data_IF_527439194058
#
_entry.id   IF_527439194058
#
_cell.length_a   1.000
_cell.length_b   1.000
_cell.length_c   1.000
_cell.angle_alpha   90.00
_cell.angle_beta   90.00
_cell.angle_gamma   90.00
#
_symmetry.space_group_name_H-M   'P 1'
#
loop_
_entity.id
_entity.type
_entity.pdbx_description
1 polymer ?
#
# COMPACT_ATOMS: atom_id res chain seq x y z
N UNK A 1 5.85 -16.28 6.60
CA UNK A 1 4.39 -15.55 6.84
C UNK A 1 3.52 -15.27 5.62
N UNK A 2 2.05 -16.02 5.81
CA UNK A 2 1.47 -15.61 4.24
C UNK A 2 0.84 -14.63 4.13
N UNK A 3 1.17 -13.83 3.00
CA UNK A 3 0.86 -12.54 2.89
C UNK A 3 -0.29 -12.61 1.27
N UNK A 4 -1.03 -11.33 1.83
CA UNK A 4 -2.53 -10.87 0.52
C UNK A 4 -2.14 -9.85 0.08
N UNK A 5 -1.91 -9.72 -1.30
CA UNK A 5 -2.49 -8.63 -1.92
C UNK A 5 -2.99 -8.31 -2.88
N UNK A 6 -4.37 -7.36 -2.60
CA UNK A 6 -5.01 -7.37 -3.06
C UNK A 6 -5.05 -6.31 -4.60
N UNK A 7 -4.65 -6.55 -5.85
CA UNK A 7 -4.68 -5.73 -6.58
C UNK A 7 -5.94 -5.94 -7.79
N UNK A 8 -6.77 -4.41 -7.66
CA UNK A 8 -7.57 -4.33 -8.35
C UNK A 8 -7.93 -3.26 -9.47
N UNK A 9 -8.59 -2.51 -10.07
CA UNK A 9 -9.18 -1.50 -10.48
C UNK A 9 -10.35 -1.03 -9.62
N UNK A 10 -9.89 0.42 -8.91
CA UNK A 10 -10.74 1.03 -8.25
C UNK A 10 -11.01 1.98 -8.86
N UNK A 11 -12.76 2.82 -8.78
CA UNK A 11 -13.05 3.83 -9.63
C UNK A 11 -13.09 5.00 -8.88
N UNK A 12 -12.95 6.05 -9.61
CA UNK A 12 -13.16 7.23 -8.60
C UNK A 12 -14.43 7.09 -8.08
N UNK A 13 -15.12 7.71 -7.15
CA UNK A 13 -16.51 7.89 -6.42
C UNK A 13 -17.72 6.65 -6.27
N UNK A 14 -17.43 5.79 -7.21
CA UNK A 14 -17.91 4.54 -7.12
C UNK A 14 -17.39 3.28 -6.32
N UNK A 15 -18.02 4.10 -4.67
CA UNK A 15 -17.54 3.19 -3.35
C UNK A 15 -18.06 1.56 -3.04
N UNK A 16 -19.62 1.58 -3.50
CA UNK A 16 -20.20 0.48 -3.97
C UNK A 16 -19.65 -0.73 -4.66
N UNK A 17 -19.12 -0.07 -6.03
CA UNK A 17 -19.06 -1.46 -7.36
C UNK A 17 -17.30 -1.26 -6.59
N UNK A 18 -16.31 -0.77 -6.18
CA UNK A 18 -15.06 -1.15 -5.90
C UNK A 18 -15.30 -1.66 -4.52
N UNK A 19 -15.77 -2.19 -3.38
CA UNK A 19 -16.28 -2.90 -2.39
C UNK A 19 -17.08 -4.23 -3.11
N UNK A 20 -17.75 -4.00 -3.92
CA UNK A 20 -17.60 -5.39 -4.88
C UNK A 20 -16.79 -6.22 -5.50
N UNK A 21 -15.74 -5.21 -6.36
CA UNK A 21 -14.80 -5.66 -7.04
C UNK A 21 -13.84 -6.96 -5.97
N UNK A 22 -13.34 -5.91 -5.29
CA UNK A 22 -13.06 -6.45 -4.23
C UNK A 22 -13.49 -7.52 -3.58
N UNK A 23 -14.20 -7.98 -3.05
CA UNK A 23 -15.34 -8.91 -2.55
C UNK A 23 -14.85 -9.93 -3.28
N UNK A 24 -15.31 -9.40 -4.84
CA UNK A 24 -15.47 -10.70 -6.39
C UNK A 24 -14.03 -11.34 -6.20
N UNK A 25 -13.21 -10.58 -5.81
CA UNK A 25 -11.56 -11.27 -5.89
C UNK A 25 -11.40 -12.03 -4.73
N UNK A 26 -11.29 -11.83 -3.57
CA UNK A 26 -11.52 -12.31 -2.64
C UNK A 26 -12.43 -13.85 -2.51
N UNK A 27 -13.77 -13.83 -2.57
CA UNK A 27 -14.31 -14.69 -3.15
C UNK A 27 -14.13 -16.14 -3.95
N UNK A 28 -13.12 -15.14 -5.26
CA UNK A 28 -12.52 -16.24 -6.15
C UNK A 28 -11.26 -17.16 -5.83
N UNK A 29 -10.38 -16.48 -4.93
CA UNK A 29 -9.57 -17.22 -4.14
C UNK A 29 -9.60 -18.51 -3.14
N UNK A 30 -8.76 -19.14 -3.81
CA UNK A 30 -9.30 -20.60 -3.07
C UNK A 30 -8.85 -20.45 -1.30
N UNK A 31 -9.78 -21.38 -1.29
CA UNK A 31 -10.17 -21.08 0.14
C UNK A 31 -8.81 -21.55 1.39
N UNK A 32 -7.76 -22.03 0.73
CA UNK A 32 -6.26 -22.48 1.33
C UNK A 32 -5.81 -21.18 1.16
N UNK A 33 -6.00 -20.71 0.17
CA UNK A 33 -4.87 -19.21 -0.03
C UNK A 33 -5.46 -18.06 0.88
N UNK A 34 -6.62 -18.37 1.17
CA UNK A 34 -7.69 -17.44 2.19
C UNK A 34 -7.02 -17.31 4.29
N UNK A 35 -6.27 -18.22 4.45
CA UNK A 35 -5.39 -18.27 5.17
C UNK A 35 -4.36 -17.65 5.80
N UNK A 36 -4.43 -16.64 5.65
CA UNK A 36 -3.66 -15.39 5.49
C UNK A 36 -2.69 -14.60 6.69
N UNK A 37 -1.77 -14.70 7.16
CA UNK A 37 -1.67 -13.88 7.95
C UNK A 37 -1.95 -12.33 8.05
N UNK A 38 -1.87 -11.78 6.62
CA UNK A 38 -1.63 -10.21 6.37
C UNK A 38 -2.26 -10.07 5.22
N UNK A 39 -3.85 -9.31 5.06
CA UNK A 39 -4.03 -8.89 3.65
C UNK A 39 -3.54 -7.21 3.46
N UNK A 40 -3.03 -6.97 2.31
CA UNK A 40 -2.56 -5.20 1.92
C UNK A 40 -3.75 -4.79 0.60
N UNK A 41 -4.42 -4.31 1.26
CA UNK A 41 -5.24 -3.24 0.04
C UNK A 41 -4.45 -1.78 -0.55
N UNK A 42 -4.55 -1.42 -1.75
CA UNK A 42 -3.95 -0.14 -2.06
C UNK A 42 -4.18 0.52 -1.67
N UNK A 43 -3.65 1.93 -2.07
CA UNK A 43 -3.87 3.22 -1.32
C UNK A 43 -5.76 3.54 -1.49
N UNK A 44 -5.83 4.36 -1.23
CA UNK A 44 -7.58 4.77 -1.41
C UNK A 44 -8.57 4.02 -2.30
N UNK A 45 -8.52 2.40 -1.80
CA UNK A 45 -8.66 1.37 -2.49
C UNK A 45 -10.64 1.30 -2.80
N UNK A 46 -11.03 1.57 -2.03
CA UNK A 46 -12.68 1.82 -2.23
C UNK A 46 -12.95 3.06 -2.73
N UNK A 47 -12.36 4.11 -2.83
CA UNK A 47 -13.12 5.49 -2.92
C UNK A 47 -12.35 5.57 -4.54
N UNK A 48 -11.28 4.96 -4.93
CA UNK A 48 -10.35 5.59 -6.42
C UNK A 48 -9.84 6.39 -5.64
N UNK A 49 -8.81 7.39 -6.26
CA UNK A 49 -7.42 7.79 -5.89
C UNK A 49 -7.65 9.17 -6.76
N UNK A 50 -7.93 9.40 -8.04
CA UNK A 50 -7.89 10.96 -8.89
C UNK A 50 -8.65 11.61 -8.23
N UNK A 51 -9.05 12.12 -6.94
CA UNK A 51 -9.70 13.31 -7.17
C UNK A 51 -9.05 14.44 -7.23
N UNK A 52 -9.40 16.09 -8.13
CA UNK A 52 -8.68 16.74 -8.46
C UNK A 52 -9.10 18.30 -7.83
N UNK A 53 -9.89 17.88 -6.75
CA UNK A 53 -9.75 18.40 -5.66
C UNK A 53 -10.83 18.50 -4.43
N UNK A 54 -10.56 19.15 -3.49
CA UNK A 54 -11.32 19.06 -2.24
C UNK A 54 -12.67 18.77 -2.37
N UNK A 55 -13.78 19.73 -3.25
CA UNK A 55 -14.74 19.91 -3.16
C UNK A 55 -15.28 18.18 -3.97
N UNK A 56 -14.39 17.54 -4.93
CA UNK A 56 -14.72 16.15 -5.75
C UNK A 56 -14.30 15.17 -4.45
N UNK A 57 -13.57 15.25 -3.57
CA UNK A 57 -13.28 14.29 -2.37
C UNK A 57 -14.02 14.08 -1.18
N UNK A 58 -14.97 15.51 -1.04
CA UNK A 58 -15.29 15.77 0.38
C UNK A 58 -16.80 14.87 0.78
N UNK A 59 -17.74 14.39 -0.61
CA UNK A 59 -18.20 13.28 -0.23
C UNK A 59 -17.87 11.94 0.10
N UNK A 60 -16.53 11.83 -0.17
CA UNK A 60 -15.85 10.31 0.20
C UNK A 60 -15.08 10.47 1.67
N UNK A 61 -14.75 11.59 1.91
CA UNK A 61 -14.25 11.24 2.69
C UNK A 61 -14.70 10.80 4.31
N UNK A 62 -13.85 10.00 5.18
CA UNK A 62 -14.27 8.91 6.25
C UNK A 62 -13.62 9.00 7.48
N UNK A 63 -14.88 8.85 8.30
CA UNK A 63 -14.10 8.72 10.24
C UNK A 63 -13.42 7.27 10.22
N UNK A 64 -12.75 7.46 10.73
CA UNK A 64 -11.75 6.50 11.34
C UNK A 64 -12.64 5.20 11.67
N UNK A 65 -13.22 4.97 12.67
CA UNK A 65 -14.22 4.19 13.42
C UNK A 65 -15.65 3.97 12.56
N UNK A 66 -16.28 4.85 11.78
CA UNK A 66 -17.40 4.56 11.43
C UNK A 66 -17.46 4.60 9.98
N UNK A 67 -16.24 5.09 9.20
CA UNK A 67 -15.77 4.98 7.46
C UNK A 67 -16.38 3.47 7.14
N UNK A 68 -16.52 3.60 5.83
CA UNK A 68 -16.70 2.69 4.76
C UNK A 68 -15.71 1.63 4.78
N UNK A 69 -14.84 2.18 4.31
CA UNK A 69 -13.45 1.50 4.09
C UNK A 69 -12.93 0.67 5.77
N UNK A 70 -12.66 1.45 6.76
CA UNK A 70 -12.29 0.90 8.05
C UNK A 70 -14.00 -0.34 8.29
N UNK A 71 -14.71 0.25 8.06
CA UNK A 71 -16.18 -1.15 8.45
C UNK A 71 -15.60 -2.19 7.58
N UNK A 72 -15.34 -2.10 6.35
CA UNK A 72 -15.14 -3.32 5.53
C UNK A 72 -14.13 -3.89 5.68
N UNK A 73 -12.51 -3.19 6.32
CA UNK A 73 -11.69 -3.66 7.09
C UNK A 73 -11.54 -4.71 7.73
N UNK A 74 -12.87 -4.19 9.13
CA UNK A 74 -13.09 -4.86 10.12
C UNK A 74 -13.96 -6.19 9.94
N UNK A 75 -14.78 -6.08 8.82
CA UNK A 75 -15.46 -7.32 8.52
C UNK A 75 -14.72 -8.14 7.71
N UNK A 76 -13.46 -7.77 6.64
CA UNK A 76 -12.88 -8.49 6.13
C UNK A 76 -11.74 -9.18 7.42
N UNK A 77 -10.81 -8.18 8.31
CA UNK A 77 -10.11 -9.02 9.15
C UNK A 77 -10.66 -10.11 10.01
N UNK A 78 -12.04 -10.18 10.24
CA UNK A 78 -12.62 -10.87 11.58
C UNK A 78 -12.75 -12.06 10.38
N UNK A 79 -13.46 -11.88 9.43
CA UNK A 79 -13.71 -13.21 8.37
C UNK A 79 -12.44 -14.00 8.06
N UNK A 80 -11.49 -13.58 7.35
CA UNK A 80 -10.29 -14.36 7.43
C UNK A 80 -9.07 -14.40 8.33
N UNK A 81 -9.88 -13.85 9.76
CA UNK A 81 -8.77 -13.97 10.74
C UNK A 81 -7.18 -13.24 10.83
N UNK A 82 -7.17 -12.16 9.71
CA UNK A 82 -5.87 -11.60 9.55
C UNK A 82 -5.79 -10.45 9.43
N UNK A 83 -4.42 -9.66 9.75
CA UNK A 83 -4.22 -8.54 9.48
C UNK A 83 -4.72 -7.52 8.29
N UNK A 84 -5.40 -6.71 8.37
CA UNK A 84 -5.90 -6.16 6.93
C UNK A 84 -5.32 -4.38 7.20
N UNK A 85 -4.96 -4.69 6.31
CA UNK A 85 -4.00 -3.10 5.93
C UNK A 85 -5.18 -2.55 4.57
N UNK A 86 -5.83 -1.39 5.29
CA UNK A 86 -6.66 -0.52 3.65
C UNK A 86 -6.77 1.02 3.98
N UNK A 87 -6.46 1.52 2.45
CA UNK A 87 -6.12 2.79 2.52
C UNK A 87 -7.17 3.33 2.19
N UNK A 88 -7.50 4.65 2.70
CA UNK A 88 -8.90 5.60 2.93
C UNK A 88 -8.31 7.31 2.87
N UNK A 89 -9.17 7.82 2.64
CA UNK A 89 -9.29 9.33 2.69
C UNK A 89 -9.77 9.26 3.94
N UNK A 90 -8.91 10.12 5.55
CA UNK A 90 -9.48 10.07 6.60
C UNK A 90 -10.11 11.62 6.65
N UNK A 91 -10.88 11.73 7.49
CA UNK A 91 -11.28 12.99 8.15
C UNK A 91 -11.07 12.90 9.43
N UNK A 92 -11.06 14.10 10.27
CA UNK A 92 -10.52 14.60 11.63
C UNK A 92 -11.58 15.71 11.81
N UNK A 93 -12.86 15.58 12.85
CA UNK A 93 -13.02 16.28 13.33
C UNK A 93 -12.12 17.53 14.35
N UNK A 94 -12.34 18.35 14.31
CA UNK A 94 -11.49 19.08 15.15
C UNK A 94 -12.31 19.37 16.84
N UNK A 95 -11.47 19.96 17.78
CA UNK A 95 -11.94 19.20 19.21
C UNK A 95 -13.43 19.56 19.88
N UNK A 96 -13.72 20.60 18.78
CA UNK A 96 -15.24 20.91 19.28
C UNK A 96 -16.33 21.01 17.59
N UNK A 97 -17.53 21.07 18.17
CA UNK A 97 -18.40 20.99 17.01
C UNK A 97 -18.33 22.45 16.72
N UNK A 98 -17.30 23.71 17.19
CA UNK A 98 -17.75 25.05 16.41
C UNK A 98 -16.41 24.90 16.22
N UNK A 99 -15.07 24.27 16.07
CA UNK A 99 -14.16 24.44 15.25
C UNK A 99 -14.47 24.30 13.78
N UNK A 100 -14.07 25.08 13.32
CA UNK A 100 -14.04 25.58 11.65
C UNK A 100 -13.08 24.22 10.46
N UNK A 101 -11.97 24.15 11.29
CA UNK A 101 -11.09 22.99 10.55
C UNK A 101 -11.51 21.91 10.62
N UNK A 102 -12.13 20.87 9.57
CA UNK A 102 -11.57 19.70 9.17
C UNK A 102 -10.20 19.44 9.05
N UNK A 103 -9.68 18.35 9.62
CA UNK A 103 -8.51 17.80 8.89
C UNK A 103 -8.75 16.46 8.26
N UNK A 104 -8.01 16.83 6.91
CA UNK A 104 -7.93 15.59 6.43
C UNK A 104 -6.89 14.88 5.96
N UNK A 105 -6.48 13.85 5.46
CA UNK A 105 -5.28 13.07 5.53
C UNK A 105 -5.56 12.06 4.11
N UNK A 106 -4.45 11.65 3.63
CA UNK A 106 -4.78 10.28 3.05
C UNK A 106 -4.33 9.05 3.98
N UNK A 107 -4.70 8.10 4.16
CA UNK A 107 -4.76 7.51 5.88
C UNK A 107 -4.38 5.91 5.10
N UNK A 108 -4.29 4.91 6.37
CA UNK A 108 -4.31 3.51 6.16
C UNK A 108 -4.68 3.02 7.64
N UNK A 109 -5.88 2.40 7.51
CA UNK A 109 -6.17 1.92 8.72
C UNK A 109 -5.34 0.23 8.96
N UNK A 110 -5.26 -0.03 10.02
CA UNK A 110 -4.49 -1.98 10.39
C UNK A 110 -5.96 -1.87 11.03
N UNK A 111 -6.09 -3.23 11.14
CA UNK A 111 -7.00 -3.73 11.71
C UNK A 111 -6.19 -5.32 11.92
N UNK A 112 -6.46 -5.69 13.29
CA UNK A 112 -6.17 -7.43 13.61
C UNK A 112 -7.21 -8.01 13.02
N UNK A 113 -6.84 -9.37 13.35
CA UNK A 113 -7.70 -10.67 13.13
C UNK A 113 -9.05 -11.02 13.76
N UNK A 114 -8.80 -10.30 14.89
CA UNK A 114 -10.29 -10.43 15.71
C UNK A 114 -11.21 -9.17 15.09
N UNK A 115 -11.02 -8.12 14.31
CA UNK A 115 -11.55 -7.22 13.60
C UNK A 115 -11.36 -5.49 14.50
N UNK A 116 -10.63 -5.41 15.64
CA UNK A 116 -9.89 -4.33 16.20
C UNK A 116 -8.87 -3.40 15.11
N UNK A 117 -9.23 -2.32 15.28
CA UNK A 117 -8.24 -1.03 14.95
C UNK A 117 -7.47 -1.18 15.99
N UNK A 118 -5.95 -1.57 14.85
CA UNK A 118 -5.34 -1.54 16.19
C UNK A 118 -4.15 -0.29 15.64
N UNK A 119 -4.11 0.24 14.52
CA UNK A 119 -3.34 2.06 14.27
C UNK A 119 -4.24 2.47 13.36
N UNK A 120 -3.89 3.77 12.72
CA UNK A 120 -3.89 4.11 11.64
C UNK A 120 -2.58 5.53 11.48
N UNK A 121 -2.51 4.99 9.68
CA UNK A 121 -1.31 5.91 9.59
C UNK A 121 -1.28 6.93 8.52
N UNK A 122 -0.77 7.74 7.98
CA UNK A 122 -1.49 9.10 7.65
C UNK A 122 -0.42 8.87 6.76
N UNK A 123 -0.52 9.50 5.54
CA UNK A 123 0.31 9.51 4.79
C UNK A 123 1.31 10.88 4.34
N UNK A 124 2.44 10.56 4.40
CA UNK A 124 3.92 11.28 5.31
C UNK A 124 4.18 12.55 4.37
N UNK A 125 4.45 12.35 2.60
CA UNK A 125 4.68 12.87 1.61
C UNK A 125 3.44 12.44 0.52
N UNK A 126 3.33 14.27 0.55
CA UNK A 126 1.93 13.76 -0.50
C UNK A 126 2.89 14.00 -2.07
N UNK A 127 1.58 13.13 -2.70
CA UNK A 127 1.78 13.59 -4.40
C UNK A 127 0.91 14.65 -4.36
N UNK A 128 1.21 15.57 -5.83
CA UNK A 128 0.25 16.58 -6.51
C UNK A 128 -1.23 16.32 -6.18
N UNK A 129 -1.69 14.93 -6.11
CA UNK A 129 -3.37 15.13 -6.36
C UNK A 129 -4.01 14.57 -4.74
N UNK A 130 -2.78 14.42 -3.60
CA UNK A 130 -3.34 14.68 -2.15
C UNK A 130 -3.10 15.97 -1.87
N UNK A 131 -2.19 16.41 -2.22
CA UNK A 131 -2.05 18.46 -1.83
C UNK A 131 -2.90 19.30 -1.81
N UNK A 132 -4.03 19.13 -3.38
CA UNK A 132 -5.44 19.43 -3.54
C UNK A 132 -6.40 19.55 -2.60
N UNK A 133 -6.59 18.21 -1.14
CA UNK A 133 -7.20 18.06 -0.61
C UNK A 133 -6.91 17.57 0.91
N UNK A 134 -5.78 16.99 0.83
CA UNK A 134 -4.95 16.55 2.26
C UNK A 134 -4.18 17.54 3.18
N UNK A 135 -3.75 17.06 4.57
CA UNK A 135 -2.88 17.25 4.58
C UNK A 135 -1.91 16.21 4.70
N UNK A 136 -0.35 16.48 5.40
CA UNK A 136 0.66 15.89 5.49
C UNK A 136 0.84 15.01 7.10
N UNK A 137 0.94 13.60 6.80
CA UNK A 137 0.73 13.07 8.19
C UNK A 137 1.73 13.45 9.38
N UNK A 138 1.96 13.34 10.69
CA UNK A 138 3.29 13.71 12.19
C UNK A 138 4.07 12.86 11.54
N UNK A 139 4.89 12.43 10.26
CA UNK A 139 6.17 11.56 9.89
C UNK A 139 5.52 10.43 10.08
N UNK A 140 6.53 8.92 9.12
CA UNK A 140 6.68 8.46 8.94
C UNK A 140 6.10 7.40 9.99
N UNK A 141 4.96 5.90 9.38
CA UNK A 141 4.71 5.38 10.70
C UNK A 141 5.60 3.80 11.17
N UNK A 142 6.22 3.80 12.38
CA UNK A 142 6.85 2.28 12.80
C UNK A 142 6.05 2.08 13.93
N UNK A 143 5.59 0.90 13.77
CA UNK A 143 5.60 0.29 15.22
C UNK A 143 5.14 -1.39 15.19
N UNK A 144 4.90 -1.72 16.59
CA UNK A 144 4.36 -3.34 16.59
C UNK A 144 3.22 -3.81 16.12
N UNK A 145 2.57 -4.82 15.22
CA UNK A 145 1.76 -5.23 14.84
C UNK A 145 1.25 -6.77 15.77
N UNK A 146 0.95 -6.53 17.32
CA UNK A 146 1.27 -8.15 18.29
C UNK A 146 0.91 -8.74 17.69
N UNK A 147 -0.33 -8.83 16.89
CA UNK A 147 -1.13 -10.04 16.19
C UNK A 147 0.36 -10.65 14.81
N UNK A 148 0.55 -9.91 14.61
CA UNK A 148 2.06 -10.43 13.67
C UNK A 148 3.39 -10.90 14.51
N UNK A 149 3.79 -10.05 15.81
CA UNK A 149 4.64 -10.35 16.39
C UNK A 149 6.05 -9.51 15.37
N UNK A 150 5.20 -8.63 14.36
CA UNK A 150 6.48 -8.16 13.77
C UNK A 150 6.78 -6.53 13.97
N UNK A 151 7.69 -6.20 14.26
CA UNK A 151 8.09 -4.34 14.09
C UNK A 151 7.33 -4.27 12.83
N UNK A 152 7.03 -3.28 12.23
CA UNK A 152 6.10 -3.02 10.91
C UNK A 152 6.32 -1.65 10.80
N UNK A 153 6.70 -0.98 9.52
CA UNK A 153 7.08 -0.01 8.62
C UNK A 153 5.91 0.26 7.87
N UNK A 154 5.00 1.51 7.69
CA UNK A 154 3.70 1.56 6.91
C UNK A 154 4.16 2.67 6.23
N UNK A 155 4.12 2.83 5.05
CA UNK A 155 4.23 3.93 4.02
C UNK A 155 3.18 3.89 3.25
N UNK A 156 2.50 5.28 2.39
CA UNK A 156 1.84 5.52 1.56
C UNK A 156 2.48 5.77 0.16
N UNK A 157 2.49 4.75 -1.00
CA UNK A 157 3.06 5.61 -2.47
C UNK A 157 4.04 6.12 -1.95
N UNK A 158 4.23 8.27 -1.91
CA UNK A 158 4.71 9.04 -2.39
C UNK A 158 5.76 8.98 -1.12
N UNK A 159 5.38 8.39 0.10
CA UNK A 159 6.20 8.56 1.27
C UNK A 159 7.75 7.47 0.71
N UNK A 160 7.56 6.79 -0.25
CA UNK A 160 9.32 6.00 -0.78
C UNK A 160 9.88 7.35 -1.26
N UNK A 161 9.50 8.03 -2.01
CA UNK A 161 9.95 8.86 -3.16
C UNK A 161 10.81 10.28 -1.96
N UNK A 162 11.78 10.84 -2.92
CA UNK A 162 12.33 12.31 -2.28
C UNK A 162 11.03 12.75 -1.88
N UNK A 163 11.65 13.94 -0.95
CA UNK A 163 10.36 14.82 -0.28
C UNK A 163 10.00 16.09 -1.76
N UNK A 164 8.59 15.68 -2.06
CA UNK A 164 8.19 16.87 -2.89
C UNK A 164 9.08 16.35 -4.40
N UNK A 165 9.85 15.56 -4.18
CA UNK A 165 10.76 15.42 -5.55
C UNK A 165 11.40 16.41 -5.80
N UNK A 166 11.94 17.04 -5.08
CA UNK A 166 12.75 18.30 -4.91
C UNK A 166 14.09 17.81 -3.81
N UNK A 167 13.85 16.72 -2.70
CA UNK A 167 14.95 16.21 -2.32
C UNK A 167 15.97 15.72 -2.97
N UNK A 168 17.51 15.33 -2.33
CA UNK A 168 18.59 14.72 -3.22
C UNK A 168 17.60 13.26 -3.39
N UNK A 169 17.84 12.53 -4.52
CA UNK A 169 18.09 11.12 -4.79
C UNK A 169 18.28 10.04 -3.03
N UNK A 170 19.28 10.42 -2.95
CA UNK A 170 20.14 9.88 -2.10
C UNK A 170 19.67 10.04 -0.86
N UNK A 171 18.75 10.93 -0.68
CA UNK A 171 17.95 11.50 1.04
C UNK A 171 17.22 9.67 1.40
N UNK A 172 16.65 9.27 0.62
CA UNK A 172 16.38 7.64 0.80
C UNK A 172 15.60 7.62 2.30
N UNK A 173 14.51 8.69 2.31
CA UNK A 173 13.91 9.67 4.05
C UNK A 173 13.59 7.91 4.41
N UNK A 174 12.58 7.49 3.59
CA UNK A 174 11.54 6.37 4.50
C UNK A 174 12.11 4.97 4.10
N UNK A 175 13.57 4.64 3.94
CA UNK A 175 14.26 3.40 4.21
C UNK A 175 14.94 3.29 5.13
N UNK A 176 15.47 4.77 5.39
CA UNK A 176 16.32 5.24 6.40
C UNK A 176 15.37 4.77 8.06
N UNK A 177 14.38 5.59 7.77
CA UNK A 177 12.97 5.63 8.40
C UNK A 177 13.18 3.98 9.43
N UNK A 178 12.89 3.03 7.90
CA UNK A 178 12.67 1.56 8.23
C UNK A 178 14.06 0.73 9.12
N UNK A 179 14.99 1.32 8.89
CA UNK A 179 16.22 0.86 9.40
C UNK A 179 16.38 1.55 10.69
N UNK A 180 16.40 2.92 11.01
CA UNK A 180 16.23 3.11 12.32
C UNK A 180 15.32 2.60 13.22
N UNK A 181 14.25 2.43 12.71
CA UNK A 181 12.85 1.39 13.29
C UNK A 181 13.54 0.11 13.40
N UNK A 182 14.61 -0.44 12.63
CA UNK A 182 14.68 -1.82 12.58
C UNK A 182 13.40 -2.70 12.24
N UNK A 183 12.30 -2.16 11.52
CA UNK A 183 11.51 -3.34 10.88
C UNK A 183 11.56 -4.02 10.53
N UNK A 184 11.17 -5.11 10.64
CA UNK A 184 10.99 -6.53 9.94
C UNK A 184 10.15 -7.05 8.50
N UNK A 185 8.89 -5.88 8.28
CA UNK A 185 8.47 -5.60 7.76
C UNK A 185 8.10 -4.28 7.31
N UNK A 186 7.75 -4.41 5.96
CA UNK A 186 7.38 -3.22 5.50
C UNK A 186 5.97 -3.37 4.27
N UNK A 187 5.18 -1.78 5.05
CA UNK A 187 4.41 -2.14 3.90
C UNK A 187 4.14 -0.92 3.22
N UNK A 188 3.76 -1.55 1.38
CA UNK A 188 3.49 0.39 1.19
C UNK A 188 2.10 0.03 0.37
N UNK A 189 1.25 0.72 1.09
CA UNK A 189 0.06 0.40 0.10
C UNK A 189 0.15 1.85 -0.71
N UNK A 190 -0.45 1.46 -2.13
CA UNK A 190 0.19 2.44 -3.77
C UNK A 190 -0.66 2.28 -4.27
N UNK A 191 -1.43 4.07 -5.28
CA UNK A 191 -1.74 4.48 -6.07
C UNK A 191 -0.23 4.98 -7.11
N UNK A 192 0.20 3.93 -7.30
CA UNK A 192 1.22 4.27 -7.67
C UNK A 192 1.73 4.49 -9.75
N UNK A 193 1.79 5.56 -10.29
CA UNK A 193 1.25 5.54 -12.14
C UNK A 193 2.62 5.19 -12.89
N UNK A 194 2.19 3.98 -13.84
CA UNK A 194 2.99 3.72 -15.28
C UNK A 194 3.25 4.89 -15.55
N UNK A 195 4.70 4.47 -16.32
CA UNK A 195 5.24 5.56 -16.95
C UNK A 195 4.90 5.67 -19.14
N UNK A 196 4.09 4.46 -18.91
CA UNK A 196 4.42 4.01 -20.70
C UNK A 196 2.60 4.39 -20.32
N UNK A 197 2.15 4.85 -22.20
CA UNK A 197 0.60 5.14 -22.29
C UNK A 197 -0.56 3.66 -22.00
N UNK A 198 -1.34 4.86 -21.75
CA UNK A 198 -2.37 3.24 -21.32
C UNK A 198 -2.77 2.47 -22.43
N UNK A 199 -3.03 2.76 -24.24
CA UNK A 199 -2.66 1.72 -25.20
C UNK A 199 -1.77 0.55 -24.59
N UNK A 200 -0.22 1.03 -24.63
CA UNK A 200 0.86 -0.20 -24.48
C UNK A 200 0.98 -0.26 -23.09
N UNK A 201 0.18 0.09 -21.89
CA UNK A 201 0.01 -0.77 -20.75
C UNK A 201 -0.94 -1.50 -20.68
N UNK A 202 -1.73 -1.40 -21.71
CA UNK A 202 -3.14 -3.05 -21.87
C UNK A 202 -2.39 -4.24 -22.56
N UNK A 203 -1.85 -3.78 -23.71
CA UNK A 203 -1.33 -5.18 -24.58
C UNK A 203 -0.64 -6.39 -23.86
N UNK A 204 0.41 -5.71 -22.57
CA UNK A 204 0.58 -6.82 -21.64
C UNK A 204 0.39 -6.91 -20.45
N UNK A 205 -1.00 -7.52 -20.11
CA UNK A 205 -1.53 -7.21 -18.37
C UNK A 205 -1.02 -8.23 -17.61
N UNK A 206 -0.83 -9.41 -18.58
CA UNK A 206 -0.02 -10.48 -17.39
C UNK A 206 1.75 -10.06 -16.86
N UNK A 207 2.22 -9.45 -17.81
CA UNK A 207 3.44 -8.70 -17.57
C UNK A 207 3.76 -7.67 -16.65
N UNK A 208 4.56 -7.68 -15.50
CA UNK A 208 4.68 -6.57 -14.61
C UNK A 208 5.33 -5.68 -15.34
N UNK A 209 5.11 -4.73 -14.48
CA UNK A 209 6.08 -3.30 -15.06
C UNK A 209 7.43 -3.14 -14.14
N UNK A 210 7.66 -3.64 -15.05
CA UNK A 210 9.71 -3.85 -14.50
C UNK A 210 10.59 -2.87 -14.47
N UNK A 211 9.85 -1.48 -14.80
CA UNK A 211 10.63 -0.12 -14.42
C UNK A 211 10.60 0.47 -13.13
N UNK A 212 8.80 0.29 -13.09
CA UNK A 212 8.31 0.35 -11.47
C UNK A 212 9.12 -0.23 -10.50
N UNK A 213 8.97 -1.55 -10.84
CA UNK A 213 9.52 -2.78 -9.87
C UNK A 213 11.41 -2.08 -9.14
N UNK A 214 11.48 -2.16 -10.29
CA UNK A 214 12.89 -1.50 -10.44
C UNK A 214 13.25 -0.28 -9.70
N UNK A 215 12.36 0.65 -9.90
CA UNK A 215 12.42 1.84 -9.22
C UNK A 215 11.90 1.95 -7.75
N UNK A 216 11.02 1.39 -7.16
CA UNK A 216 11.20 0.72 -5.65
C UNK A 216 12.08 0.29 -5.50
N UNK A 217 12.35 -0.77 -5.84
CA UNK A 217 13.94 -1.70 -5.32
C UNK A 217 15.17 -0.29 -5.09
N UNK A 218 15.24 0.46 -6.07
CA UNK A 218 16.05 1.73 -5.85
C UNK A 218 16.17 2.44 -4.48
N UNK A 219 14.78 2.81 -3.98
CA UNK A 219 14.50 3.34 -3.45
C UNK A 219 14.54 3.05 -2.14
N UNK A 220 14.63 1.75 -1.31
CA UNK A 220 15.10 0.72 -0.51
C UNK A 220 16.55 0.62 -0.63
N UNK A 221 17.60 0.94 -1.35
CA UNK A 221 19.02 0.92 -1.37
C UNK A 221 19.23 0.94 -0.08
N UNK A 222 19.33 1.90 1.12
CA UNK A 222 19.83 1.55 2.34
C UNK A 222 19.47 0.37 2.95
N UNK A 223 18.45 -0.02 2.78
CA UNK A 223 18.02 -1.65 3.32
C UNK A 223 18.81 -2.34 2.55
N UNK A 224 18.87 -2.42 1.36
CA UNK A 224 19.98 -3.60 0.99
C UNK A 224 21.39 -3.31 0.91
N UNK A 225 21.61 -2.32 1.22
CA UNK A 225 23.17 -2.29 1.64
C UNK A 225 23.28 -2.67 2.60
N UNK A 226 22.52 -2.40 4.00
CA UNK A 226 22.37 -2.81 5.49
C UNK A 226 22.93 -4.31 5.69
N UNK A 227 23.37 -4.69 6.18
CA UNK A 227 24.26 -6.41 6.33
C UNK A 227 23.39 -6.64 7.93
N UNK A 228 21.99 -6.50 7.43
CA UNK A 228 21.11 -6.83 8.53
C UNK A 228 21.00 -8.40 8.49
N UNK A 229 21.39 -9.45 9.38
CA UNK A 229 20.88 -10.64 9.33
C UNK A 229 19.83 -11.11 9.57
N UNK A 230 18.74 -10.53 9.80
CA UNK A 230 17.15 -10.77 9.58
C UNK A 230 16.82 -10.31 8.50
N UNK A 231 15.91 -10.62 8.18
CA UNK A 231 15.36 -10.09 6.54
C UNK A 231 14.46 -9.56 6.75
N UNK A 232 14.12 -8.79 5.94
CA UNK A 232 12.83 -7.64 6.21
C UNK A 232 11.93 -8.20 4.61
N UNK A 233 10.59 -8.04 5.11
CA UNK A 233 9.68 -8.55 4.26
C UNK A 233 9.27 -7.21 3.92
N UNK A 234 9.08 -7.05 2.44
CA UNK A 234 8.67 -5.37 1.79
C UNK A 234 7.61 -6.07 1.04
N UNK A 235 6.47 -5.45 1.39
CA UNK A 235 4.86 -5.31 0.40
C UNK A 235 4.09 -4.20 -0.12
N UNK A 236 4.10 -4.67 -1.74
CA UNK A 236 4.20 -3.36 -2.53
C UNK A 236 2.48 -4.18 -2.96
N UNK A 237 1.70 -3.28 -2.44
CA UNK A 237 0.27 -3.40 -2.59
C UNK A 237 -0.11 -2.12 -3.10
N UNK A 238 -0.19 -2.26 -4.73
CA UNK A 238 -0.63 -1.49 -5.97
C UNK A 238 -1.39 -1.62 -6.45
N UNK A 239 -2.50 -0.73 -6.83
CA UNK A 239 -3.53 -1.12 -7.56
C UNK A 239 -3.07 -1.02 -9.45
N UNK A 240 -4.42 -0.74 -10.16
CA UNK A 240 -4.13 -1.37 -11.83
C UNK A 240 -4.98 -0.43 -12.24
N UNK A 241 -5.40 -0.38 -13.47
CA UNK A 241 -6.21 0.20 -14.19
C UNK A 241 -5.84 1.54 -14.41
N UNK A 242 -7.12 2.29 -15.00
CA UNK A 242 -7.07 3.48 -15.03
C UNK A 242 -7.89 4.92 -14.48
N UNK A 243 -7.82 5.82 -14.51
CA UNK A 243 -8.20 6.83 -13.62
C UNK A 243 -8.60 8.42 -14.30
N UNK A 244 -9.18 8.77 -15.22
CA UNK A 244 -9.19 9.84 -16.65
C UNK A 244 -8.08 9.18 -17.07
N UNK A 245 -6.72 10.56 -17.07
CA UNK A 245 -5.42 10.21 -17.22
C UNK A 245 -4.82 9.93 -17.00
N UNK A 246 -5.07 8.95 -15.56
CA UNK A 246 -4.34 8.24 -14.85
C UNK A 246 -4.46 6.90 -15.39
N UNK A 247 -2.79 6.13 -15.52
CA UNK A 247 -2.62 4.45 -15.57
C UNK A 247 -1.65 3.99 -14.57
N UNK A 248 -2.39 3.15 -13.66
CA UNK A 248 -2.08 2.74 -12.29
C UNK A 248 -0.77 1.46 -12.93
N UNK A 249 -0.02 1.15 -12.48
CA UNK A 249 1.21 0.28 -12.66
C UNK A 249 1.16 -1.03 -12.02
N UNK A 250 -0.24 -1.12 -11.54
CA UNK A 250 -0.45 -2.80 -10.95
C UNK A 250 1.27 -3.16 -10.08
N UNK A 251 1.53 -4.16 -10.63
CA UNK A 251 2.43 -4.79 -10.36
C UNK A 251 2.60 -5.40 -8.48
N UNK A 252 1.73 -5.52 -7.90
CA UNK A 252 1.73 -5.71 -6.53
C UNK A 252 3.15 -6.95 -6.35
N UNK A 253 3.51 -6.70 -5.48
CA UNK A 253 4.86 -7.55 -5.62
C UNK A 253 5.25 -7.67 -3.81
N UNK A 254 5.57 -8.93 -3.48
CA UNK A 254 6.15 -9.22 -2.39
C UNK A 254 7.73 -9.69 -2.07
N UNK A 255 8.49 -9.08 -1.72
CA UNK A 255 10.21 -9.20 -1.83
C UNK A 255 10.70 -9.47 -0.12
N UNK A 256 11.56 -10.04 -0.23
CA UNK A 256 12.49 -10.23 1.08
C UNK A 256 14.15 -9.49 0.89
N UNK A 257 14.36 -8.96 1.67
CA UNK A 257 15.64 -7.87 1.77
C UNK A 257 16.53 -8.30 2.82
N UNK A 258 17.54 -9.16 3.02
CA UNK A 258 18.45 -10.08 3.57
C UNK A 258 20.18 -9.78 2.88
N UNK A 259 21.00 -9.43 3.72
CA UNK A 259 22.46 -9.88 3.01
C UNK A 259 22.82 -9.24 1.95
N UNK A 260 22.47 -7.74 1.62
CA UNK A 260 21.95 -7.18 0.26
C UNK A 260 21.88 -7.94 -1.13
N UNK A 261 21.00 -8.73 -0.90
CA UNK A 261 20.15 -9.71 -1.39
C UNK A 261 18.66 -9.30 -1.62
N UNK A 262 18.22 -9.18 -2.80
CA UNK A 262 16.42 -9.15 -2.71
C UNK A 262 15.85 -10.39 -3.68
N UNK A 263 14.87 -10.76 -2.76
CA UNK A 263 14.32 -11.80 -2.76
C UNK A 263 13.08 -11.40 -3.41
N UNK A 264 12.04 -12.01 -4.68
CA UNK A 264 10.91 -12.09 -4.78
C UNK A 264 10.21 -13.13 -4.71
N UNK A 265 9.25 -13.27 -4.08
CA UNK A 265 8.50 -14.25 -3.44
C UNK A 265 6.95 -14.60 -4.26
N UNK A 266 6.59 -13.16 -4.96
CA UNK A 266 5.61 -13.24 -5.97
C UNK A 266 5.54 -12.05 -6.29
N UNK A 267 4.76 -11.98 -7.46
CA UNK A 267 4.60 -10.56 -8.25
C UNK A 267 2.98 -11.25 -9.24
N UNK A 268 2.16 -9.57 -9.37
CA UNK A 268 1.38 -9.82 -10.51
C UNK A 268 1.28 -8.78 -11.63
N UNK A 269 1.34 -9.34 -12.86
CA UNK A 269 1.06 -8.26 -13.84
C UNK A 269 0.68 -7.21 -13.52
N UNK A 270 0.98 -6.02 -14.22
CA UNK A 270 0.50 -4.86 -14.20
C UNK A 270 -1.18 -4.62 -14.79
N UNK A 271 -1.59 -5.37 -15.30
CA UNK A 271 -3.39 -5.34 -15.47
C UNK A 271 -3.64 -6.14 -15.06
N UNK A 272 -3.66 -7.07 -13.96
CA UNK A 272 -3.87 -8.25 -13.07
C UNK A 272 -5.18 -7.71 -12.57
N UNK A 273 -6.45 -8.09 -12.14
CA UNK A 273 -7.20 -7.80 -11.14
C UNK A 273 -7.52 -9.14 -9.86
N UNK A 274 -6.47 -9.43 -8.72
CA UNK A 274 -6.39 -11.08 -8.26
C UNK A 274 -5.83 -10.22 -7.10
N UNK A 275 -5.94 -11.65 -6.34
CA UNK A 275 -4.93 -11.60 -4.90
C UNK A 275 -3.85 -11.93 -4.85
N UNK A 276 -2.84 -11.47 -4.80
CA UNK A 276 -1.34 -11.95 -5.01
C UNK A 276 -1.45 -12.62 -3.68
N UNK A 277 -0.88 -14.22 -3.24
CA UNK A 277 -0.99 -14.74 -2.02
C UNK A 277 0.34 -15.59 -2.22
N UNK A 278 1.57 -15.05 -1.24
CA UNK A 278 2.60 -15.71 -0.82
C UNK A 278 2.83 -16.26 0.49
N UNK A 279 4.13 -17.55 0.70
CA UNK A 279 4.00 -17.72 1.99
C UNK A 279 5.94 -17.85 1.97
N UNK A 280 6.50 -16.62 2.59
CA UNK A 280 7.65 -16.46 2.84
C UNK A 280 8.41 -16.88 3.57
N UNK A 281 7.81 -18.40 4.38
CA UNK A 281 8.61 -19.63 4.53
C UNK A 281 8.80 -20.78 3.28
N UNK A 282 8.48 -20.30 2.36
CA UNK A 282 8.84 -21.26 1.09
C UNK A 282 9.84 -20.29 0.52
N UNK A 283 10.56 -21.07 -0.59
CA UNK A 283 11.41 -20.47 -1.44
C UNK A 283 11.40 -19.45 -2.44
N UNK A 284 12.13 -18.52 -2.73
CA UNK A 284 11.66 -17.37 -3.66
C UNK A 284 11.34 -17.49 -4.71
N UNK A 285 10.91 -16.84 -6.08
CA UNK A 285 10.61 -17.54 -7.34
C UNK A 285 11.68 -17.00 -7.99
N UNK A 286 11.94 -15.92 -7.69
CA UNK A 286 13.21 -15.20 -8.01
C UNK A 286 14.24 -14.22 -7.31
N UNK A 287 15.09 -13.72 -7.81
CA UNK A 287 16.21 -12.89 -7.04
C UNK A 287 16.83 -11.78 -7.92
N UNK A 288 16.47 -10.63 -7.38
CA UNK A 288 16.76 -8.94 -8.28
C UNK A 288 18.47 -9.38 -7.44
N UNK A 289 19.13 -9.05 -8.64
CA UNK A 289 20.87 -8.79 -8.95
C UNK A 289 21.12 -7.03 -8.62
N UNK A 290 21.21 -6.50 -7.24
CA UNK A 290 21.41 -5.38 -7.01
C UNK A 290 23.14 -5.12 -8.01
N UNK A 291 23.67 -4.53 -9.31
CA UNK A 291 24.77 -4.34 -9.54
C UNK A 291 25.01 -3.12 -8.52
N UNK A 292 26.37 -3.17 -7.92
CA UNK A 292 26.90 -1.88 -7.54
C UNK A 292 27.62 -1.31 -7.97
N UNK A 293 27.30 -0.57 -8.84
CA UNK A 293 27.73 0.68 -9.80
C UNK A 293 27.80 2.03 -9.32
#
# INVERSE_FOLDING_TARGET
>A
MRIGCLQFAPRVGDVAGNIKRADAILSRANPEDLSLDLLVLPEMALTGYNFKSLQDIEPFLEDKDSGVSCTWAREAAAKHRCVVVAGYPEKVHGPSASSIETERYNAAVVVDGAGKTVTNCRKSFLYYTDETWALEGQGFYHGTVASLGTKTSIGICMDINPYKFEAPWTAFEFAFEVLQAKSNLVIMSMAWLTRDEADEFFETPNQPDTDTLIYWVKRLEPLIRSKNDDEVVVVFANRTGTEDEATYAGTSTVLGIQNSCVKVYGMLGRGQEELLVVDTSSPPCAWIRHEMT
#
